data_IF_025268771379
#
_entry.id   IF_025268771379
#
_cell.length_a   1.000
_cell.length_b   1.000
_cell.length_c   1.000
_cell.angle_alpha   90.00
_cell.angle_beta   90.00
_cell.angle_gamma   90.00
#
_symmetry.space_group_name_H-M   'P 1'
#
loop_
_entity.id
_entity.type
_entity.pdbx_description
1 polymer ?
#
# COMPACT_ATOMS: atom_id res chain seq x y z
N UNK A 1 -23.96 13.29 63.28
CA UNK A 1 -24.20 12.21 62.51
C UNK A 1 -24.46 12.17 61.51
N UNK A 2 -23.74 13.23 60.23
CA UNK A 2 -22.78 12.86 59.16
C UNK A 2 -23.50 12.31 58.14
N UNK A 3 -23.54 13.76 57.05
CA UNK A 3 -24.02 13.89 55.41
C UNK A 3 -23.48 12.80 54.71
N UNK A 4 -24.56 12.00 53.86
CA UNK A 4 -23.95 11.40 52.42
C UNK A 4 -23.62 13.34 51.55
N UNK A 5 -22.40 13.05 51.58
CA UNK A 5 -21.93 13.80 50.36
C UNK A 5 -21.99 12.76 49.02
N UNK A 6 -22.56 14.01 48.10
CA UNK A 6 -22.20 12.82 46.56
C UNK A 6 -21.01 13.56 46.10
N UNK A 7 -20.40 12.82 46.21
CA UNK A 7 -19.36 12.50 45.38
C UNK A 7 -19.43 12.76 43.70
N UNK A 8 -19.74 13.47 43.43
CA UNK A 8 -20.09 14.49 42.06
C UNK A 8 -19.20 15.03 41.58
N UNK A 9 -18.41 13.31 41.33
CA UNK A 9 -16.95 13.61 40.15
C UNK A 9 -17.09 14.79 39.09
N UNK A 10 -16.40 15.64 39.51
CA UNK A 10 -15.98 17.05 38.09
C UNK A 10 -15.48 15.59 37.27
N UNK A 11 -16.52 16.09 35.91
CA UNK A 11 -16.07 15.76 34.68
C UNK A 11 -14.75 16.61 34.70
N UNK A 12 -13.51 16.01 33.94
CA UNK A 12 -12.41 16.62 33.70
C UNK A 12 -12.60 17.22 32.89
N UNK A 13 -12.38 18.98 32.98
CA UNK A 13 -12.17 19.75 31.86
C UNK A 13 -11.94 19.68 30.53
N UNK A 14 -10.91 18.75 30.39
CA UNK A 14 -10.49 17.98 29.40
C UNK A 14 -11.84 16.88 28.54
N UNK A 15 -12.46 16.57 29.32
CA UNK A 15 -13.93 15.75 28.33
C UNK A 15 -14.67 17.20 28.30
N UNK A 16 -14.68 18.06 28.56
CA UNK A 16 -15.88 19.39 28.45
C UNK A 16 -15.17 19.45 27.09
N UNK A 17 -14.04 19.90 26.71
CA UNK A 17 -13.67 20.38 25.59
C UNK A 17 -13.28 19.47 24.42
N UNK A 18 -13.37 18.53 24.57
CA UNK A 18 -13.30 17.51 23.76
C UNK A 18 -14.97 17.13 23.02
N UNK A 19 -15.70 17.33 23.94
CA UNK A 19 -17.02 17.34 23.75
C UNK A 19 -17.78 18.37 22.79
N UNK A 20 -17.08 19.56 23.04
CA UNK A 20 -17.51 20.92 21.85
C UNK A 20 -16.72 20.36 20.73
N UNK A 21 -15.56 20.24 20.81
CA UNK A 21 -14.80 19.90 19.57
C UNK A 21 -15.67 18.46 18.65
N UNK A 22 -16.34 17.70 19.00
CA UNK A 22 -16.54 16.39 18.41
C UNK A 22 -18.10 17.20 17.90
N UNK A 23 -18.65 18.40 19.04
CA UNK A 23 -20.07 18.35 18.50
C UNK A 23 -19.73 19.41 17.27
N UNK A 24 -19.19 19.93 17.16
CA UNK A 24 -19.20 20.79 15.79
C UNK A 24 -18.34 19.90 15.18
N UNK A 25 -17.67 19.18 15.22
CA UNK A 25 -17.61 18.53 13.94
C UNK A 25 -18.27 17.66 13.74
N UNK A 26 -19.09 17.09 14.07
CA UNK A 26 -20.60 16.58 13.45
C UNK A 26 -21.70 17.59 12.94
N UNK A 27 -21.46 18.88 13.34
CA UNK A 27 -22.17 19.82 12.58
C UNK A 27 -21.13 20.34 11.04
N UNK A 28 -20.33 19.36 10.86
CA UNK A 28 -19.81 19.48 9.40
C UNK A 28 -18.86 21.26 9.89
N UNK A 29 -18.40 21.71 10.88
CA UNK A 29 -17.82 22.89 11.12
C UNK A 29 -16.18 22.01 10.74
N UNK A 30 -15.02 22.76 9.35
CA UNK A 30 -14.52 22.54 8.89
C UNK A 30 -13.43 23.09 9.81
N UNK A 31 -13.30 24.04 10.37
CA UNK A 31 -12.20 24.32 11.70
C UNK A 31 -12.15 23.02 12.87
N UNK A 32 -12.97 22.87 13.08
CA UNK A 32 -13.30 21.57 13.74
C UNK A 32 -12.33 20.61 13.29
N UNK A 33 -12.83 19.96 12.17
CA UNK A 33 -12.41 18.49 11.47
C UNK A 33 -11.16 18.73 11.35
N UNK A 34 -10.71 19.90 10.81
CA UNK A 34 -8.98 20.19 10.87
C UNK A 34 -8.35 20.23 12.00
N UNK A 35 -9.05 20.63 13.38
CA UNK A 35 -8.21 20.65 14.56
C UNK A 35 -8.62 19.26 15.63
N UNK A 36 -9.19 18.24 14.72
CA UNK A 36 -9.62 16.68 15.05
C UNK A 36 -8.41 16.21 14.48
N UNK A 37 -8.62 16.41 12.68
CA UNK A 37 -7.27 15.32 12.41
C UNK A 37 -5.80 15.54 12.62
N UNK A 38 -5.79 17.35 12.79
CA UNK A 38 -4.26 17.84 13.74
C UNK A 38 -4.27 16.57 15.09
N UNK A 39 -5.20 16.56 15.53
CA UNK A 39 -4.37 15.32 17.37
C UNK A 39 -4.80 14.11 16.89
N UNK A 40 -5.66 13.85 16.19
CA UNK A 40 -5.91 12.12 16.18
C UNK A 40 -5.38 11.81 14.75
N UNK A 41 -4.71 12.01 14.10
CA UNK A 41 -4.58 11.69 12.88
C UNK A 41 -2.61 10.30 12.81
N UNK A 42 -2.47 10.60 14.39
CA UNK A 42 -1.49 9.36 14.26
C UNK A 42 -2.07 8.12 15.07
N UNK A 43 -3.00 8.42 15.92
CA UNK A 43 -3.75 7.67 16.59
C UNK A 43 -4.34 6.49 15.17
N UNK A 44 -5.37 7.59 14.34
CA UNK A 44 -6.15 6.61 13.02
C UNK A 44 -4.92 5.77 12.45
N UNK A 45 -4.02 6.58 12.26
CA UNK A 45 -2.67 6.01 11.16
C UNK A 45 -2.27 4.27 12.09
N UNK A 46 -1.71 4.55 13.44
CA UNK A 46 -1.11 3.77 13.73
C UNK A 46 -2.20 2.71 14.39
N UNK A 47 -3.60 3.09 14.63
CA UNK A 47 -4.40 1.71 15.09
C UNK A 47 -4.48 0.83 14.38
N UNK A 48 -4.61 0.32 12.81
CA UNK A 48 -4.04 -0.64 11.93
C UNK A 48 -3.34 -1.55 12.53
N UNK A 49 -1.99 -0.89 12.51
CA UNK A 49 -0.72 -1.42 12.64
C UNK A 49 -1.05 -2.34 14.11
N UNK A 50 -1.29 -1.46 15.22
CA UNK A 50 -1.30 -2.55 16.40
C UNK A 50 -2.09 -2.87 17.01
N UNK A 51 -3.59 -2.69 16.07
CA UNK A 51 -4.62 -3.55 16.53
C UNK A 51 -4.87 -5.05 15.87
N UNK A 52 -4.14 -5.04 14.32
CA UNK A 52 -4.44 -5.77 13.54
C UNK A 52 -3.14 -6.60 12.85
N UNK A 53 -2.18 -5.83 12.99
CA UNK A 53 -0.51 -6.21 12.46
C UNK A 53 -0.56 -5.51 11.38
N UNK A 54 -0.91 -5.08 10.80
CA UNK A 54 -1.08 -4.59 9.05
C UNK A 54 0.34 -3.59 9.22
N UNK A 55 0.89 -3.57 7.54
CA UNK A 55 1.41 -3.17 7.29
C UNK A 55 1.19 -1.79 7.17
N UNK A 56 2.87 -0.88 6.86
CA UNK A 56 2.57 0.87 6.82
C UNK A 56 1.94 1.23 5.58
N UNK A 57 1.96 0.55 4.87
CA UNK A 57 1.16 0.47 3.56
C UNK A 57 0.10 0.09 3.37
N UNK A 58 -0.44 -0.46 4.19
CA UNK A 58 -1.73 -0.96 4.69
C UNK A 58 -2.77 -0.03 5.28
N UNK A 59 -1.46 0.28 6.38
CA UNK A 59 -2.30 1.30 7.35
C UNK A 59 -2.47 2.78 6.65
N UNK A 60 -1.53 3.11 5.50
CA UNK A 60 -1.97 4.11 4.55
C UNK A 60 -2.95 4.36 3.76
N UNK A 61 -2.89 2.92 3.12
CA UNK A 61 -4.58 2.97 2.59
C UNK A 61 -5.80 3.44 3.43
N UNK A 62 -5.56 2.50 4.96
CA UNK A 62 -6.84 2.15 5.97
C UNK A 62 -7.00 4.00 6.23
N UNK A 63 -5.92 4.69 6.01
CA UNK A 63 -5.79 6.28 6.91
C UNK A 63 -6.74 6.83 5.36
N UNK A 64 -6.16 6.99 4.20
CA UNK A 64 -6.99 7.57 3.53
C UNK A 64 -8.75 7.00 3.42
N UNK A 65 -8.77 5.91 3.75
CA UNK A 65 -10.24 5.78 4.06
C UNK A 65 -11.07 6.07 4.99
N UNK A 66 -10.26 5.77 5.91
CA UNK A 66 -10.49 6.52 7.00
C UNK A 66 -11.04 8.13 7.20
N UNK A 67 -10.34 8.67 6.22
CA UNK A 67 -10.11 9.94 6.31
C UNK A 67 -11.18 10.91 5.24
N UNK A 68 -11.86 9.97 3.98
CA UNK A 68 -12.88 10.28 3.50
C UNK A 68 -14.02 10.14 4.32
N UNK A 69 -14.34 8.77 5.29
CA UNK A 69 -15.25 8.83 5.99
C UNK A 69 -15.15 9.40 7.39
N UNK A 70 -14.24 10.21 7.65
CA UNK A 70 -14.60 10.96 8.81
C UNK A 70 -14.78 12.81 8.71
N UNK A 71 -14.20 12.60 7.09
CA UNK A 71 -14.21 14.35 6.60
C UNK A 71 -15.41 14.82 6.42
N UNK A 72 -16.54 14.38 6.47
CA UNK A 72 -17.85 15.14 6.48
C UNK A 72 -18.63 15.21 7.91
N UNK A 73 -18.07 15.21 8.90
CA UNK A 73 -19.00 15.22 10.68
C UNK A 73 -19.69 14.21 11.10
N UNK A 74 -20.04 13.11 9.52
CA UNK A 74 -21.39 12.52 9.99
C UNK A 74 -21.40 11.81 11.15
N UNK A 75 -20.20 10.96 10.96
CA UNK A 75 -19.67 9.87 12.52
C UNK A 75 -19.90 10.49 13.66
N UNK A 76 -19.38 11.43 13.50
CA UNK A 76 -19.34 12.41 14.95
C UNK A 76 -20.53 12.25 15.49
N UNK A 77 -21.69 12.47 15.13
CA UNK A 77 -23.27 13.01 15.39
C UNK A 77 -23.21 11.26 16.23
N UNK A 78 -22.77 10.60 15.92
CA UNK A 78 -23.16 8.91 17.14
C UNK A 78 -22.53 8.99 18.51
N UNK A 79 -21.48 9.81 18.36
CA UNK A 79 -21.16 10.42 19.99
C UNK A 79 -22.12 11.13 21.11
N UNK A 80 -22.67 10.10 21.81
CA UNK A 80 -23.53 10.59 22.57
C UNK A 80 -22.70 11.30 24.26
N UNK A 81 -21.49 11.20 24.07
CA UNK A 81 -20.80 11.55 25.56
C UNK A 81 -20.72 10.60 26.64
N UNK A 82 -21.69 9.31 26.76
CA UNK A 82 -22.23 8.37 27.70
C UNK A 82 -20.49 7.64 28.22
N UNK A 83 -19.60 7.56 27.21
CA UNK A 83 -18.37 6.85 27.60
C UNK A 83 -17.07 7.84 26.83
N UNK A 84 -15.79 8.13 27.62
CA UNK A 84 -14.79 9.14 26.94
C UNK A 84 -14.55 8.70 25.71
N UNK A 85 -14.54 10.11 25.00
CA UNK A 85 -14.19 10.12 23.95
C UNK A 85 -13.17 9.20 23.01
N UNK A 86 -11.83 8.18 23.58
CA UNK A 86 -11.08 8.04 23.02
C UNK A 86 -11.69 6.36 22.74
N UNK A 87 -12.39 5.51 24.16
CA UNK A 87 -13.48 4.71 23.93
C UNK A 87 -14.25 4.12 23.22
N UNK A 88 -14.80 5.66 22.89
CA UNK A 88 -16.34 5.76 21.20
C UNK A 88 -15.34 5.12 19.61
N UNK A 89 -14.46 6.53 19.96
CA UNK A 89 -13.19 6.46 18.79
C UNK A 89 -12.89 5.39 18.39
N UNK A 90 -12.32 4.27 19.44
CA UNK A 90 -11.63 2.99 19.10
C UNK A 90 -12.68 2.19 18.52
N UNK A 91 -13.66 2.24 19.12
CA UNK A 91 -15.36 1.26 18.28
C UNK A 91 -15.19 1.50 16.67
N UNK A 92 -15.08 3.15 16.53
CA UNK A 92 -15.88 3.87 15.34
C UNK A 92 -14.23 3.25 14.46
N UNK A 93 -12.88 3.37 14.86
CA UNK A 93 -11.65 2.87 14.30
C UNK A 93 -11.37 1.31 13.90
N UNK A 94 -12.00 0.77 14.63
CA UNK A 94 -12.39 -0.65 14.59
C UNK A 94 -13.24 -1.17 13.86
N UNK A 95 -14.84 -0.79 13.89
CA UNK A 95 -15.47 -1.12 12.83
C UNK A 95 -15.01 -0.42 11.23
N UNK A 96 -14.17 0.51 11.18
CA UNK A 96 -13.39 1.31 10.08
C UNK A 96 -12.36 0.17 9.29
N UNK A 97 -11.74 0.05 10.10
CA UNK A 97 -10.40 -1.23 9.60
C UNK A 97 -11.32 -2.94 8.98
N UNK A 98 -12.30 -3.15 10.00
CA UNK A 98 -13.02 -4.18 9.53
C UNK A 98 -14.18 -4.12 8.03
N UNK A 99 -14.02 -3.05 8.21
CA UNK A 99 -14.95 -2.18 6.78
C UNK A 99 -14.36 -2.44 5.68
N UNK A 100 -13.04 -1.48 6.08
CA UNK A 100 -11.68 -1.69 4.74
C UNK A 100 -11.44 -3.14 4.17
N UNK A 101 -10.82 -3.79 5.35
CA UNK A 101 -10.49 -5.15 4.61
C UNK A 101 -11.65 -6.32 4.25
N UNK A 102 -13.08 -5.73 4.22
CA UNK A 102 -13.98 -6.70 3.77
C UNK A 102 -14.13 -5.96 2.09
N UNK A 103 -13.85 -4.53 2.16
CA UNK A 103 -13.70 -3.67 1.06
C UNK A 103 -12.58 -4.17 0.14
N UNK A 104 -11.66 -4.55 1.04
CA UNK A 104 -10.49 -4.95 -0.34
C UNK A 104 -10.50 -6.18 -0.35
N UNK A 105 -10.99 -7.16 0.50
CA UNK A 105 -11.00 -8.68 0.33
C UNK A 105 -12.36 -8.68 -1.11
N UNK A 106 -13.65 -8.39 -1.34
CA UNK A 106 -14.49 -8.12 -1.98
C UNK A 106 -13.93 -7.36 -3.47
N UNK A 107 -13.04 -6.53 -3.41
CA UNK A 107 -12.18 -6.06 -4.00
C UNK A 107 -10.64 -7.74 -4.11
N UNK A 108 -10.67 -7.96 -3.69
CA UNK A 108 -9.66 -9.46 -4.07
C UNK A 108 -10.33 -10.84 -4.47
N UNK A 109 -11.97 -10.89 -4.40
CA UNK A 109 -12.98 -11.58 -5.20
C UNK A 109 -13.66 -10.92 -6.56
N UNK A 110 -13.43 -9.79 -6.71
CA UNK A 110 -13.56 -9.00 -7.88
C UNK A 110 -13.39 -8.77 -8.87
N UNK A 111 -12.11 -8.40 -8.17
CA UNK A 111 -11.52 -7.83 -9.13
C UNK A 111 -10.30 -8.11 -10.00
N UNK A 112 -11.10 -9.37 -10.61
CA UNK A 112 -10.67 -8.59 -12.63
C UNK A 112 -11.51 -7.30 -12.38
N UNK A 113 -11.08 -6.54 -13.15
CA UNK A 113 -10.85 -4.96 -13.02
C UNK A 113 -10.77 -3.95 -11.55
N UNK A 114 -9.33 -3.78 -11.25
CA UNK A 114 -8.46 -2.77 -11.08
C UNK A 114 -7.74 -2.76 -12.36
N UNK A 115 -7.93 -1.50 -13.12
CA UNK A 115 -6.79 -0.91 -14.41
C UNK A 115 -6.01 -2.22 -14.26
N UNK A 116 -6.05 -3.03 -15.74
CA UNK A 116 -5.28 -4.06 -15.86
C UNK A 116 -4.29 -3.68 -17.09
N UNK A 117 -3.40 -3.60 -17.43
CA UNK A 117 -2.53 -3.56 -18.15
C UNK A 117 -2.85 -4.84 -19.17
N UNK A 118 -2.55 -4.93 -20.68
CA UNK A 118 -3.01 -6.12 -21.25
C UNK A 118 -2.84 -7.13 -20.98
N UNK A 119 -2.28 -8.00 -19.23
CA UNK A 119 -1.76 -9.21 -19.04
C UNK A 119 -2.70 -8.77 -17.62
N UNK A 120 -2.97 -8.15 -17.30
CA UNK A 120 -3.87 -8.73 -15.94
C UNK A 120 -3.11 -8.23 -14.59
N UNK A 121 -2.08 -7.18 -14.94
CA UNK A 121 -1.55 -6.94 -13.65
C UNK A 121 -2.39 -5.43 -13.09
N UNK A 122 -2.45 -5.87 -11.49
CA UNK A 122 -2.75 -4.13 -11.08
C UNK A 122 -1.75 -3.20 -10.94
N UNK A 123 -1.90 -2.19 -11.97
CA UNK A 123 -0.98 -1.02 -11.37
C UNK A 123 -1.13 0.13 -11.11
N UNK A 124 -0.21 -0.03 -9.78
CA UNK A 124 -0.16 1.44 -9.40
C UNK A 124 0.98 2.31 -10.24
N UNK A 125 0.31 3.27 -11.17
CA UNK A 125 1.37 4.02 -11.84
C UNK A 125 2.86 4.16 -11.66
N UNK A 126 3.19 4.30 -10.30
CA UNK A 126 4.40 4.46 -9.81
C UNK A 126 5.18 3.22 -9.45
N UNK A 127 4.60 2.04 -9.98
CA UNK A 127 4.91 0.62 -9.77
C UNK A 127 5.57 -0.11 -10.83
N UNK A 128 4.92 0.72 -12.37
CA UNK A 128 5.93 0.59 -13.56
C UNK A 128 6.83 1.20 -13.55
N UNK A 129 7.47 2.09 -13.44
CA UNK A 129 8.54 3.38 -13.36
C UNK A 129 9.66 2.37 -12.80
N UNK A 130 9.15 1.43 -11.91
CA UNK A 130 10.17 0.85 -11.34
C UNK A 130 11.08 -0.85 -11.58
N UNK A 131 9.85 -1.75 -12.11
CA UNK A 131 9.81 -2.86 -12.92
C UNK A 131 10.94 -3.18 -13.73
N UNK A 132 12.12 -3.46 -13.37
CA UNK A 132 13.07 -3.92 -14.57
C UNK A 132 12.78 -4.83 -15.68
N UNK A 133 12.12 -5.90 -15.44
CA UNK A 133 11.11 -6.71 -16.58
C UNK A 133 9.98 -6.07 -17.38
N UNK A 134 10.02 -4.79 -17.28
CA UNK A 134 9.35 -4.21 -18.61
C UNK A 134 9.79 -3.83 -19.76
N UNK A 135 11.14 -4.24 -19.83
CA UNK A 135 12.10 -3.85 -21.04
C UNK A 135 12.09 -5.44 -21.84
N UNK A 136 10.77 -5.46 -22.56
CA UNK A 136 10.54 -6.62 -23.92
C UNK A 136 9.74 -5.47 -24.88
N UNK A 137 10.50 -4.54 -26.17
CA UNK A 137 9.85 -4.12 -27.04
C UNK A 137 8.79 -3.50 -26.98
N UNK A 138 8.48 -2.15 -26.63
CA UNK A 138 7.14 -1.45 -27.65
C UNK A 138 7.43 0.04 -27.36
N UNK A 139 7.33 0.59 -28.96
CA UNK A 139 7.13 1.64 -28.60
C UNK A 139 6.13 2.64 -27.84
N UNK A 140 5.12 1.84 -27.49
CA UNK A 140 4.26 2.50 -26.21
C UNK A 140 5.00 3.04 -24.93
N UNK A 141 5.97 1.53 -24.14
CA UNK A 141 6.44 2.03 -23.31
C UNK A 141 7.40 3.10 -23.41
N UNK A 142 7.80 3.79 -24.59
CA UNK A 142 8.73 4.48 -24.48
C UNK A 142 7.61 6.36 -24.68
N UNK A 143 6.89 5.88 -25.14
CA UNK A 143 5.66 7.45 -25.33
C UNK A 143 5.47 7.26 -24.05
N UNK A 144 4.98 6.51 -22.75
CA UNK A 144 4.34 6.06 -21.42
C UNK A 144 5.70 6.86 -20.88
N UNK A 145 7.11 6.31 -20.74
CA UNK A 145 8.06 7.15 -20.16
C UNK A 145 8.40 8.69 -20.86
N UNK A 146 8.15 8.68 -21.71
CA UNK A 146 8.24 10.20 -22.23
C UNK A 146 7.03 11.41 -21.50
N UNK A 147 5.80 10.98 -21.70
CA UNK A 147 4.79 11.65 -20.82
C UNK A 147 4.44 11.69 -19.42
N UNK A 148 4.72 10.55 -18.60
CA UNK A 148 5.43 10.60 -17.20
C UNK A 148 6.60 10.98 -17.09
N UNK A 149 7.77 11.63 -17.64
CA UNK A 149 8.51 11.98 -17.28
C UNK A 149 8.70 13.84 -17.90
N UNK A 150 7.80 14.24 -18.58
CA UNK A 150 7.28 15.64 -18.77
C UNK A 150 5.94 16.05 -17.00
N UNK A 151 5.02 14.62 -16.68
CA UNK A 151 4.48 15.00 -15.87
C UNK A 151 5.32 15.27 -14.77
N UNK A 152 6.13 14.42 -14.20
CA UNK A 152 7.30 14.53 -13.17
C UNK A 152 7.84 16.09 -13.40
N UNK A 153 8.29 16.54 -13.98
CA UNK A 153 8.90 17.85 -14.51
C UNK A 153 8.03 19.05 -13.99
N UNK A 154 6.79 18.42 -14.01
CA UNK A 154 5.78 19.32 -13.82
C UNK A 154 5.41 19.68 -12.14
N UNK A 155 5.80 18.91 -11.71
CA UNK A 155 5.50 18.48 -10.13
C UNK A 155 6.62 19.89 -9.14
N UNK A 156 5.51 20.64 -8.56
CA UNK A 156 6.40 21.66 -8.01
C UNK A 156 7.64 20.84 -6.58
N UNK A 157 8.57 21.35 -6.58
CA UNK A 157 9.80 21.09 -5.80
C UNK A 157 9.61 19.98 -4.59
N UNK A 158 8.51 20.42 -3.66
CA UNK A 158 8.01 19.47 -2.39
C UNK A 158 8.09 18.35 -2.43
N UNK A 159 6.79 18.56 -3.72
CA UNK A 159 6.06 17.12 -4.13
C UNK A 159 7.13 16.72 -5.10
N UNK A 160 8.08 16.71 -5.61
CA UNK A 160 9.11 15.74 -6.43
C UNK A 160 10.12 15.55 -4.98
N UNK A 161 10.46 16.41 -4.10
CA UNK A 161 11.12 15.80 -3.15
C UNK A 161 10.48 14.76 -2.47
N UNK A 162 9.56 14.82 -1.95
CA UNK A 162 8.63 13.70 -1.04
C UNK A 162 8.46 12.56 -2.37
N UNK A 163 8.39 12.71 -3.33
CA UNK A 163 7.85 11.50 -4.25
C UNK A 163 9.71 10.53 -4.32
N UNK A 164 10.28 11.32 -4.78
CA UNK A 164 12.16 11.04 -4.75
C UNK A 164 12.60 10.13 -3.38
N UNK A 165 11.74 10.63 -2.07
CA UNK A 165 12.05 10.33 -0.78
C UNK A 165 11.37 9.01 -0.65
N UNK A 166 10.39 9.09 -1.11
CA UNK A 166 9.61 7.76 -0.96
C UNK A 166 9.77 6.69 -1.69
N UNK A 167 10.57 6.98 -2.83
CA UNK A 167 11.57 5.61 -3.33
C UNK A 167 12.93 5.89 -3.72
N UNK A 168 13.36 6.30 -2.25
CA UNK A 168 14.93 6.85 -2.06
C UNK A 168 15.82 5.63 -2.99
N UNK A 169 15.27 4.74 -2.58
CA UNK A 169 16.26 3.18 -3.24
C UNK A 169 16.21 3.15 -5.09
N UNK A 170 15.59 4.14 -5.25
CA UNK A 170 15.36 4.15 -7.21
C UNK A 170 15.91 5.59 -7.12
N UNK A 171 15.62 6.70 -6.92
CA UNK A 171 15.80 7.88 -6.88
C UNK A 171 17.14 8.33 -5.96
N UNK A 172 17.98 9.63 -6.76
CA UNK A 172 19.07 10.12 -6.68
C UNK A 172 18.06 11.77 -6.12
N UNK A 173 18.80 12.43 -5.14
CA UNK A 173 17.97 13.21 -5.06
C UNK A 173 19.29 14.48 -5.33
N UNK A 174 18.77 15.59 -6.26
CA UNK A 174 19.91 16.30 -6.66
C UNK A 174 20.18 17.43 -5.35
N UNK A 175 21.51 18.51 -5.89
CA UNK A 175 22.01 19.36 -5.38
C UNK A 175 20.89 20.36 -4.41
N UNK A 176 19.97 21.21 -5.42
CA UNK A 176 18.99 21.89 -4.92
C UNK A 176 17.87 20.89 -4.12
N UNK A 177 17.39 19.83 -4.41
CA UNK A 177 16.93 19.24 -3.79
C UNK A 177 17.42 18.82 -2.00
N UNK A 178 18.67 18.28 -2.38
CA UNK A 178 19.52 18.41 -0.71
C UNK A 178 19.68 19.52 -0.34
N UNK A 179 19.56 20.37 -0.65
CA UNK A 179 19.91 22.27 -0.18
C UNK A 179 18.83 22.18 0.41
N UNK A 180 17.35 22.18 -0.17
CA UNK A 180 15.99 22.08 0.25
C UNK A 180 15.62 21.39 1.34
N UNK A 181 16.20 20.22 1.34
CA UNK A 181 15.58 19.45 2.44
C UNK A 181 16.62 19.51 3.82
N UNK A 182 17.72 20.25 3.82
CA UNK A 182 18.89 20.12 4.69
C UNK A 182 18.42 21.50 5.58
N UNK A 183 17.46 22.27 4.61
CA UNK A 183 16.86 23.92 5.25
C UNK A 183 16.14 23.43 6.06
N UNK A 184 15.00 22.61 5.63
CA UNK A 184 13.55 22.28 5.93
C UNK A 184 13.74 21.22 7.34
N UNK A 185 14.74 20.39 7.50
CA UNK A 185 15.10 20.06 8.94
C UNK A 185 15.48 20.54 9.67
N UNK A 186 16.36 21.37 8.98
CA UNK A 186 17.23 22.49 10.04
C UNK A 186 18.65 21.07 10.58
N UNK A 187 19.36 20.82 9.14
CA UNK A 187 20.40 19.43 9.66
C UNK A 187 21.43 20.19 8.85
N UNK A 188 22.53 19.57 8.95
CA UNK A 188 23.34 19.96 8.26
C UNK A 188 23.81 18.96 7.03
N UNK A 189 24.74 19.53 5.84
CA UNK A 189 24.30 18.67 4.54
C UNK A 189 24.89 16.95 5.02
N UNK A 190 25.93 16.61 6.09
CA UNK A 190 26.88 15.70 6.11
C UNK A 190 25.93 14.57 7.06
N UNK A 191 25.04 14.98 8.03
CA UNK A 191 24.31 14.56 8.87
C UNK A 191 23.42 14.00 8.28
N UNK A 192 22.84 14.69 6.66
CA UNK A 192 21.78 14.23 6.26
C UNK A 192 21.78 13.35 5.13
N UNK A 193 23.29 13.47 4.65
CA UNK A 193 23.20 12.32 3.79
C UNK A 193 23.96 11.46 4.72
N UNK A 194 24.44 11.05 5.73
CA UNK A 194 24.12 9.92 6.31
C UNK A 194 22.74 9.65 6.69
N UNK A 195 21.97 10.09 7.02
CA UNK A 195 20.67 9.81 7.22
C UNK A 195 19.80 8.97 6.17
N UNK A 196 20.03 9.87 5.26
CA UNK A 196 19.66 8.98 3.72
C UNK A 196 20.35 7.47 3.57
N UNK A 197 21.50 7.41 3.48
CA UNK A 197 22.81 6.53 3.74
C UNK A 197 22.00 5.13 4.65
N UNK A 198 21.82 5.50 5.69
CA UNK A 198 21.26 4.60 6.48
C UNK A 198 19.49 4.11 6.21
N UNK A 199 19.06 5.48 5.64
CA UNK A 199 17.86 4.81 5.15
C UNK A 199 18.05 3.64 4.41
N UNK A 200 18.70 4.24 2.80
CA UNK A 200 19.21 3.54 2.00
C UNK A 200 19.45 1.64 2.26
N UNK A 201 20.51 1.57 3.03
CA UNK A 201 20.73 0.47 4.12
C UNK A 201 19.74 -0.71 4.35
N UNK A 202 18.56 0.00 4.83
CA UNK A 202 17.57 -0.38 5.28
C UNK A 202 16.88 -1.11 4.24
N UNK A 203 16.71 -0.39 3.47
CA UNK A 203 15.81 -0.73 2.11
C UNK A 203 16.74 -1.78 1.34
N UNK A 204 17.71 -1.80 0.91
CA UNK A 204 18.79 -3.11 0.73
C UNK A 204 18.26 -4.08 1.11
N UNK A 205 18.32 -4.12 2.47
CA UNK A 205 18.12 -5.32 2.91
C UNK A 205 16.28 -5.83 2.82
N UNK A 206 15.27 -4.92 2.71
CA UNK A 206 14.04 -5.29 2.47
C UNK A 206 14.17 -5.79 0.92
N UNK A 207 15.00 -4.88 -0.33
CA UNK A 207 14.93 -5.12 -1.31
C UNK A 207 15.71 -6.56 -1.84
N UNK A 208 16.54 -7.24 -0.90
CA UNK A 208 17.06 -8.76 -0.93
C UNK A 208 15.76 -9.61 -0.73
N UNK A 209 14.86 -9.14 0.23
CA UNK A 209 14.04 -10.19 0.47
C UNK A 209 12.87 -10.20 -0.60
N UNK A 210 12.60 -9.14 -1.14
CA UNK A 210 11.98 -8.93 -2.30
C UNK A 210 12.15 -10.22 -3.32
N UNK A 211 13.46 -9.62 -3.70
CA UNK A 211 14.53 -10.36 -4.99
C UNK A 211 14.11 -11.85 -4.08
N UNK A 212 14.56 -12.31 -3.48
CA UNK A 212 14.26 -13.67 -2.82
C UNK A 212 12.71 -14.14 -3.54
N UNK A 213 11.46 -13.53 -3.65
CA UNK A 213 10.53 -13.90 -4.07
C UNK A 213 9.87 -13.75 -4.97
N UNK A 214 11.21 -12.72 -5.69
CA UNK A 214 11.07 -13.07 -7.39
C UNK A 214 11.85 -14.44 -7.74
N UNK A 215 13.07 -14.23 -7.11
CA UNK A 215 13.66 -15.81 -7.53
C UNK A 215 12.63 -16.96 -7.24
N UNK A 216 11.74 -17.08 -6.36
CA UNK A 216 10.59 -17.81 -6.02
C UNK A 216 10.08 -18.00 -7.28
N UNK A 217 9.24 -16.70 -7.36
CA UNK A 217 8.11 -17.29 -8.82
C UNK A 217 8.86 -17.57 -9.95
N UNK A 218 9.79 -16.91 -10.43
CA UNK A 218 10.45 -17.68 -11.10
C UNK A 218 10.88 -18.60 -11.81
N UNK A 219 11.31 -19.28 -9.99
CA UNK A 219 11.51 -20.85 -10.15
C UNK A 219 10.52 -21.68 -10.51
N UNK A 220 8.85 -21.25 -10.07
CA UNK A 220 7.54 -21.82 -9.72
C UNK A 220 7.07 -21.79 -11.52
N UNK A 221 7.47 -20.57 -12.28
CA UNK A 221 7.17 -20.43 -13.24
C UNK A 221 7.68 -21.07 -14.67
N UNK A 222 8.63 -21.47 -14.44
CA UNK A 222 9.83 -22.43 -15.06
C UNK A 222 9.41 -23.93 -14.91
N UNK A 223 9.31 -23.94 -13.31
CA UNK A 223 8.55 -25.47 -12.70
C UNK A 223 7.35 -26.16 -13.23
N UNK A 224 6.84 -25.00 -13.29
CA UNK A 224 5.05 -24.92 -14.00
C UNK A 224 4.94 -25.20 -15.56
N UNK A 225 5.88 -24.85 -16.58
CA UNK A 225 6.01 -24.72 -17.82
C UNK A 225 6.63 -25.99 -18.18
N UNK A 226 7.72 -26.55 -17.02
CA UNK A 226 8.27 -27.88 -17.93
C UNK A 226 7.50 -29.22 -17.34
N UNK A 227 6.72 -28.38 -16.50
CA UNK A 227 5.13 -29.96 -15.60
C UNK A 227 4.43 -30.30 -16.70
N UNK A 228 3.78 -28.87 -17.04
CA UNK A 228 2.44 -28.72 -18.10
C UNK A 228 3.26 -29.63 -19.65
N UNK A 229 4.79 -29.09 -20.00
CA UNK A 229 5.07 -29.76 -21.33
C UNK A 229 5.25 -31.59 -20.82
N UNK A 230 5.40 -31.74 -19.86
CA UNK A 230 6.12 -32.92 -19.26
C UNK A 230 4.09 -33.84 -19.98
N UNK A 231 3.35 -32.97 -18.78
CA UNK A 231 1.87 -33.88 -19.07
C UNK A 231 1.23 -33.59 -20.33
N UNK A 232 1.36 -32.33 -21.21
CA UNK A 232 0.74 -32.42 -23.02
C UNK A 232 1.73 -33.30 -23.39
N UNK A 233 3.15 -34.42 -23.16
CA UNK A 233 3.44 -34.87 -23.72
C UNK A 233 3.10 -36.12 -23.65
N UNK A 234 2.99 -36.67 -22.03
CA UNK A 234 2.45 -38.18 -21.28
C UNK A 234 0.55 -37.88 -22.26
N UNK A 235 -0.21 -36.92 -22.46
CA UNK A 235 -1.23 -37.06 -22.49
C UNK A 235 -1.50 -37.91 -23.94
N UNK A 236 -0.23 -36.94 -25.03
CA UNK A 236 -0.64 -37.31 -26.61
C UNK A 236 -0.03 -38.69 -27.10
N UNK A 237 0.40 -38.83 -25.94
CA UNK A 237 1.72 -40.40 -25.74
C UNK A 237 0.25 -41.13 -25.76
N UNK A 238 -0.35 -40.88 -24.57
CA UNK A 238 -1.69 -41.64 -24.11
C UNK A 238 -3.02 -42.17 -25.21
N UNK A 239 -2.97 -40.70 -26.13
CA UNK A 239 -3.90 -40.40 -27.03
C UNK A 239 -3.88 -41.48 -27.96
N UNK A 240 -2.04 -41.66 -28.37
CA UNK A 240 -1.81 -42.74 -29.48
C UNK A 240 -2.05 -43.94 -29.33
N UNK A 241 -1.64 -44.45 -27.89
CA UNK A 241 -1.82 -45.69 -27.31
C UNK A 241 -3.36 -46.22 -27.55
N UNK A 242 -4.29 -45.27 -27.18
CA UNK A 242 -5.89 -45.28 -27.50
C UNK A 242 -6.10 -45.76 -28.45
N UNK A 243 -5.79 -44.94 -29.46
CA UNK A 243 -5.75 -45.40 -31.16
C UNK A 243 -5.06 -46.46 -31.65
N UNK A 244 -4.51 -47.42 -31.05
CA UNK A 244 -3.84 -48.13 -31.33
C UNK A 244 -2.66 -48.24 -32.46
N UNK A 245 -1.84 -47.16 -32.12
CA UNK A 245 -0.30 -46.70 -33.06
C UNK A 245 0.55 -46.45 -32.06
N UNK A 246 0.84 -47.96 -31.08
CA UNK A 246 2.40 -48.24 -30.45
C UNK A 246 2.50 -47.89 -29.46
N UNK A 247 2.86 -48.88 -28.76
CA UNK A 247 3.41 -49.38 -27.07
C UNK A 247 2.51 -48.90 -26.19
N UNK A 248 2.57 -49.52 -25.22
CA UNK A 248 1.81 -49.02 -23.65
C UNK A 248 2.12 -47.96 -23.30
N UNK A 249 0.79 -47.28 -23.11
CA UNK A 249 0.29 -45.57 -22.97
C UNK A 249 1.40 -45.85 -21.16
N UNK A 250 1.58 -44.08 -21.02
CA UNK A 250 1.87 -43.82 -19.75
C UNK A 250 1.29 -44.36 -18.46
N UNK A 251 1.44 -44.62 -17.64
CA UNK A 251 0.80 -44.88 -16.49
C UNK A 251 -0.26 -43.83 -16.12
N UNK A 252 -1.08 -43.74 -16.04
CA UNK A 252 -2.63 -43.28 -15.52
C UNK A 252 -2.14 -42.92 -14.81
N UNK A 253 -1.71 -43.68 -13.38
CA UNK A 253 -1.28 -43.23 -12.17
C UNK A 253 -0.36 -41.78 -11.96
N UNK A 254 0.52 -42.34 -12.77
CA UNK A 254 1.74 -40.92 -13.18
C UNK A 254 1.10 -39.80 -13.44
N UNK A 255 0.29 -40.22 -14.70
CA UNK A 255 -0.24 -39.06 -15.19
C UNK A 255 -0.84 -37.99 -14.15
N UNK A 256 -1.96 -38.53 -13.11
CA UNK A 256 -2.79 -38.20 -12.41
C UNK A 256 -2.03 -37.22 -11.40
N UNK A 257 -0.46 -38.31 -10.77
CA UNK A 257 0.61 -37.18 -9.79
C UNK A 257 0.80 -36.52 -10.47
N UNK A 258 1.02 -36.21 -11.90
CA UNK A 258 1.71 -34.94 -12.38
C UNK A 258 0.76 -33.82 -12.74
N UNK A 259 -0.21 -33.85 -12.89
CA UNK A 259 -1.63 -33.11 -12.87
C UNK A 259 -2.10 -32.67 -11.00
N UNK A 260 -1.90 -33.59 -10.40
CA UNK A 260 -1.84 -32.69 -8.67
C UNK A 260 -0.29 -32.22 -8.38
N UNK A 261 0.60 -32.66 -9.06
CA UNK A 261 1.73 -31.44 -8.05
C UNK A 261 1.58 -30.36 -9.42
N UNK A 262 1.10 -30.64 -10.45
CA UNK A 262 0.77 -29.14 -11.46
C UNK A 262 -0.03 -27.98 -10.57
N UNK A 263 -1.14 -28.54 -10.23
CA UNK A 263 -2.27 -27.94 -9.42
C UNK A 263 -1.86 -27.33 -8.10
N UNK A 264 -0.55 -28.07 -7.44
CA UNK A 264 -0.62 -27.86 -6.34
C UNK A 264 0.68 -26.63 -6.60
N UNK A 265 1.64 -26.78 -7.63
CA UNK A 265 2.38 -25.59 -7.58
C UNK A 265 1.87 -24.11 -9.16
N UNK A 266 1.20 -24.33 -9.10
CA UNK A 266 0.16 -23.12 -9.65
C UNK A 266 -0.55 -22.91 -8.48
N UNK A 267 -1.33 -23.41 -7.48
CA UNK A 267 -1.99 -22.97 -6.31
C UNK A 267 -0.24 -21.72 -5.42
N UNK A 268 0.84 -22.61 -5.38
CA UNK A 268 1.53 -22.12 -4.96
C UNK A 268 2.42 -20.52 -5.02
N UNK A 269 2.11 -20.76 -6.52
CA UNK A 269 2.77 -19.68 -7.77
C UNK A 269 1.60 -18.92 -7.52
N UNK A 270 0.18 -18.20 -7.48
CA UNK A 270 -0.92 -18.01 -6.78
C UNK A 270 -0.63 -17.29 -5.28
N UNK A 271 -0.51 -18.37 -4.49
CA UNK A 271 -0.53 -17.53 -3.12
C UNK A 271 0.88 -16.68 -2.78
N UNK A 272 1.96 -17.36 -3.87
CA UNK A 272 3.07 -15.80 -3.53
C UNK A 272 2.63 -14.73 -4.69
N UNK A 273 1.91 -14.90 -5.85
CA UNK A 273 1.66 -13.56 -6.69
C UNK A 273 0.12 -12.98 -5.31
N UNK A 274 -0.82 -13.43 -5.02
CA UNK A 274 -1.10 -13.04 -3.90
C UNK A 274 -0.56 -11.76 -2.93
N UNK A 275 0.43 -12.13 -2.83
CA UNK A 275 1.60 -11.90 -1.96
C UNK A 275 2.27 -10.04 -2.47
N UNK A 276 2.74 -11.00 -3.80
CA UNK A 276 3.54 -9.77 -4.50
C UNK A 276 2.66 -8.65 -5.06
N UNK A 277 1.17 -9.10 -5.25
CA UNK A 277 0.01 -8.51 -6.30
C UNK A 277 -0.34 -6.98 -5.10
N UNK A 278 0.29 -7.12 -3.70
CA UNK A 278 -0.14 -6.25 -2.62
C UNK A 278 1.05 -5.02 -2.49
N UNK A 279 1.39 -4.68 -3.53
CA UNK A 279 2.50 -3.65 -3.81
C UNK A 279 3.82 -4.19 -3.37
N UNK A 280 4.46 -5.30 -2.72
CA UNK A 280 5.21 -5.64 -1.85
C UNK A 280 6.56 -5.98 -2.51
N UNK A 281 6.58 -5.27 -3.32
CA UNK A 281 8.38 -5.52 -4.20
C UNK A 281 8.72 -4.39 -4.66
N UNK A 282 8.31 -3.40 -4.12
CA UNK A 282 8.66 -2.04 -5.11
C UNK A 282 9.26 -1.43 -2.92
N UNK A 283 10.15 -0.96 -3.14
CA UNK A 283 11.05 -0.96 -2.02
C UNK A 283 10.61 0.43 -1.61
N UNK A 284 9.48 1.14 -0.53
CA UNK A 284 8.96 2.44 -0.47
C UNK A 284 9.38 2.44 0.85
N UNK A 285 10.09 3.60 1.32
CA UNK A 285 10.80 4.12 2.24
C UNK A 285 9.30 4.33 3.25
N UNK A 286 10.04 3.46 4.58
CA UNK A 286 8.88 3.95 5.73
C UNK A 286 8.33 5.17 5.91
N UNK A 287 7.10 5.26 6.07
CA UNK A 287 6.58 6.68 6.61
C UNK A 287 6.87 7.21 7.75
N UNK A 288 7.35 6.90 8.56
CA UNK A 288 7.96 7.57 9.84
C UNK A 288 9.44 7.64 9.03
N UNK A 289 9.72 7.64 8.25
CA UNK A 289 11.55 8.17 8.01
C UNK A 289 10.94 9.57 7.04
N UNK A 290 9.96 9.11 6.37
CA UNK A 290 9.55 10.33 5.24
C UNK A 290 8.83 11.27 6.43
N UNK A 291 8.22 11.23 7.23
CA UNK A 291 7.56 12.22 8.04
C UNK A 291 8.96 12.67 8.72
N UNK A 292 9.92 12.50 9.44
CA UNK A 292 11.15 12.97 10.05
C UNK A 292 11.99 13.68 9.38
N UNK A 293 11.73 13.46 8.22
CA UNK A 293 12.59 14.20 7.07
C UNK A 293 12.12 15.70 6.45
N UNK A 294 10.73 15.10 6.47
CA UNK A 294 9.93 16.43 6.18
C UNK A 294 9.51 17.55 7.04
N UNK A 295 9.35 17.13 8.39
CA UNK A 295 8.85 17.40 9.36
C UNK A 295 7.48 17.66 9.04
N UNK A 296 6.82 16.72 8.96
CA UNK A 296 5.18 16.19 8.80
C UNK A 296 5.20 15.02 9.42
N UNK A 297 3.26 14.99 9.76
CA UNK A 297 2.98 13.53 10.24
C UNK A 297 3.19 12.31 9.12
N UNK A 298 3.24 11.29 9.53
CA UNK A 298 3.47 9.83 8.78
C UNK A 298 1.87 9.73 7.70
N UNK A 299 0.80 10.41 8.60
CA UNK A 299 -0.57 10.30 8.34
C UNK A 299 -0.43 11.47 7.11
N UNK A 300 0.14 12.74 7.22
CA UNK A 300 0.04 14.06 6.31
C UNK A 300 0.58 13.31 5.24
N UNK A 301 2.05 12.36 4.97
CA UNK A 301 2.90 11.72 3.77
C UNK A 301 1.84 10.81 3.58
N UNK A 302 0.83 10.27 4.02
CA UNK A 302 -0.21 8.95 2.56
C UNK A 302 -1.14 10.28 2.23
N UNK A 303 -1.67 11.29 2.45
CA UNK A 303 -2.25 12.24 1.98
C UNK A 303 -2.03 12.91 0.84
N UNK A 304 -0.55 13.45 1.46
CA UNK A 304 0.20 13.85 -0.16
C UNK A 304 0.39 13.12 -0.81
N UNK A 305 1.17 11.82 -1.02
CA UNK A 305 1.65 10.82 -1.76
C UNK A 305 0.39 10.63 -2.66
N UNK A 306 -0.86 10.53 -1.94
CA UNK A 306 -2.13 10.11 -2.59
C UNK A 306 -2.48 11.17 -3.19
N UNK A 307 -2.85 12.73 -3.48
CA UNK A 307 -2.80 13.87 -3.79
C UNK A 307 -1.71 13.76 -5.36
N UNK A 308 -0.46 13.42 -4.67
CA UNK A 308 0.78 13.60 -5.99
C UNK A 308 0.11 12.59 -6.97
N UNK A 309 -0.47 11.44 -6.61
CA UNK A 309 -0.96 9.91 -7.60
C UNK A 309 -1.56 10.74 -8.42
N UNK A 310 -2.70 11.24 -7.31
CA UNK A 310 -3.73 11.78 -8.33
C UNK A 310 -3.67 12.77 -9.48
N UNK A 311 -2.58 13.91 -9.24
CA UNK A 311 -2.15 14.93 -9.52
C UNK A 311 -1.61 13.71 -11.26
N UNK A 312 0.04 13.01 -11.06
CA UNK A 312 0.16 12.49 -12.06
C UNK A 312 -1.11 11.58 -13.13
N UNK A 313 -1.76 10.93 -12.11
CA UNK A 313 -2.73 9.90 -13.02
C UNK A 313 -3.63 11.38 -14.39
N UNK A 314 -4.06 12.29 -13.49
CA UNK A 314 -4.92 13.27 -14.23
C UNK A 314 -3.41 14.30 -15.54
N UNK A 315 -2.40 14.21 -14.89
CA UNK A 315 -1.90 14.96 -16.24
C UNK A 315 -1.37 14.09 -17.41
N UNK A 316 -1.19 12.37 -17.17
CA UNK A 316 -1.17 11.61 -17.91
C UNK A 316 -2.33 11.53 -18.76
N UNK A 317 -3.72 11.36 -18.45
CA UNK A 317 -4.95 11.16 -19.22
C UNK A 317 -5.03 12.14 -19.72
N UNK A 318 -4.56 13.81 -19.44
CA UNK A 318 -4.48 14.59 -20.40
C UNK A 318 -3.72 14.50 -21.63
N UNK A 319 -2.63 13.63 -21.66
CA UNK A 319 -1.70 14.06 -22.78
C UNK A 319 -2.06 12.61 -23.74
N UNK A 320 -3.10 11.87 -23.25
CA UNK A 320 -3.48 11.17 -24.28
C UNK A 320 -4.97 11.72 -25.41
#
# INVERSE_FOLDING_TARGET
MSAKSKNESAIPEESLEIGVLIEKCAQGDISALQEFFQQYSLDIYNFPIRVFYLSEDEASDFFLYAFERLRNGKRFASFAGRSRFRTWFYTVLRNLVIDWMRSVKELDTVQMHVWQDSQGRPTELLNEIVDPGSAMDDESNRQKAESLHTVLGQLPLEQSIMLKLAYIYYFDLDVRELQWLARRKDSSREALLQELEHIRDELRLKAERFREVQDQLTALYLGIWRLKWKVRQSESGQERAISGVGASGPDDFELNKMRDLLAKKIAQRDRLLARYNKGQLIVKTPHAHLADLLGVSAAGISVNLARIAEKIEKGLLEMQ
#
